data_IF_067739402489
#
_entry.id   IF_067739402489
#
_cell.length_a   1.000
_cell.length_b   1.000
_cell.length_c   1.000
_cell.angle_alpha   90.00
_cell.angle_beta   90.00
_cell.angle_gamma   90.00
#
_symmetry.space_group_name_H-M   'P 1'
#
loop_
_entity.id
_entity.type
_entity.pdbx_description
1 polymer ?
#
# COMPACT_ATOMS: atom_id res chain seq x y z
N UNK A 1 29.06 -35.06 6.15
CA UNK A 1 29.45 -33.60 5.20
C UNK A 1 28.51 -33.46 3.60
N UNK A 2 27.68 -32.79 3.96
CA UNK A 2 27.18 -31.71 3.06
C UNK A 2 26.50 -30.32 3.27
N UNK A 3 26.54 -29.22 2.72
CA UNK A 3 25.64 -28.21 3.42
C UNK A 3 24.86 -27.53 2.47
N UNK A 4 24.04 -26.69 3.33
CA UNK A 4 23.58 -24.99 2.24
C UNK A 4 21.98 -25.19 1.49
N UNK A 5 21.35 -24.95 2.10
CA UNK A 5 20.29 -23.70 1.74
C UNK A 5 19.50 -23.77 0.04
N UNK A 6 18.52 -22.69 0.36
CA UNK A 6 17.31 -23.31 -0.63
C UNK A 6 16.71 -22.42 -2.03
N UNK A 7 15.74 -22.76 -2.64
CA UNK A 7 15.41 -22.04 -3.49
C UNK A 7 15.37 -20.58 -4.51
N UNK A 8 16.38 -21.02 -5.31
CA UNK A 8 16.12 -20.19 -6.80
C UNK A 8 15.12 -19.59 -7.33
N UNK A 9 15.15 -18.18 -7.55
CA UNK A 9 14.07 -17.61 -8.19
C UNK A 9 13.65 -18.28 -9.31
N UNK A 10 12.72 -18.43 -9.89
CA UNK A 10 11.99 -18.76 -11.42
C UNK A 10 10.45 -17.96 -11.37
N UNK A 11 10.53 -16.74 -11.31
CA UNK A 11 8.91 -16.00 -11.44
C UNK A 11 9.58 -14.71 -12.75
N UNK A 12 9.12 -15.91 -13.85
CA UNK A 12 8.79 -15.07 -15.43
C UNK A 12 8.14 -15.74 -16.13
N UNK A 13 7.22 -14.45 -16.86
CA UNK A 13 6.50 -15.00 -18.19
C UNK A 13 4.60 -15.91 -18.11
N UNK A 14 3.87 -15.08 -17.69
CA UNK A 14 2.72 -14.82 -18.06
C UNK A 14 2.06 -13.99 -18.77
N UNK A 15 2.03 -14.18 -20.24
CA UNK A 15 2.08 -12.77 -21.93
C UNK A 15 0.74 -12.54 -21.39
N UNK A 16 0.07 -11.59 -21.94
CA UNK A 16 -0.58 -10.66 -22.10
C UNK A 16 -1.36 -11.17 -23.36
N UNK A 17 -2.00 -11.74 -23.11
CA UNK A 17 -3.67 -12.16 -24.55
C UNK A 17 -5.02 -12.33 -24.01
N UNK A 18 -5.50 -11.15 -23.85
CA UNK A 18 -6.97 -10.85 -23.48
C UNK A 18 -7.43 -10.37 -24.65
N UNK A 19 -7.94 -11.39 -25.68
CA UNK A 19 -9.03 -11.87 -26.83
C UNK A 19 -9.99 -12.36 -26.49
N UNK A 20 -10.90 -11.93 -25.83
CA UNK A 20 -12.18 -12.29 -25.57
C UNK A 20 -13.24 -12.40 -26.67
N UNK A 21 -13.57 -13.52 -26.94
CA UNK A 21 -15.39 -13.77 -27.87
C UNK A 21 -14.42 -14.84 -29.08
N UNK A 22 -15.34 -15.91 -29.50
CA UNK A 22 -16.73 -16.32 -29.08
C UNK A 22 -16.87 -17.68 -29.14
N UNK A 23 -17.89 -18.44 -28.79
CA UNK A 23 -18.59 -18.72 -29.45
C UNK A 23 -18.72 -20.65 -28.95
N UNK A 24 -19.72 -20.87 -28.80
CA UNK A 24 -20.44 -22.23 -28.88
C UNK A 24 -19.94 -23.94 -28.24
N UNK A 25 -21.06 -23.90 -26.57
CA UNK A 25 -22.12 -24.99 -26.86
C UNK A 25 -21.67 -26.43 -27.64
N UNK A 26 -21.22 -27.57 -26.13
CA UNK A 26 -22.33 -28.43 -26.46
C UNK A 26 -21.65 -29.62 -25.36
N UNK A 27 -22.79 -29.84 -24.81
CA UNK A 27 -23.33 -30.95 -24.32
C UNK A 27 -22.00 -32.42 -23.64
N UNK A 28 -21.68 -32.39 -22.34
CA UNK A 28 -21.24 -33.78 -22.31
C UNK A 28 -22.35 -34.18 -20.81
N UNK A 29 -22.51 -35.00 -21.13
CA UNK A 29 -23.47 -36.07 -19.88
C UNK A 29 -22.69 -37.00 -19.46
N UNK A 30 -22.05 -37.12 -18.10
CA UNK A 30 -21.26 -37.78 -17.63
C UNK A 30 -20.63 -38.12 -15.86
N UNK A 31 -21.17 -38.82 -14.82
CA UNK A 31 -21.06 -38.26 -13.81
C UNK A 31 -19.42 -38.77 -12.99
N UNK A 32 -19.65 -38.23 -11.65
CA UNK A 32 -18.17 -39.00 -10.37
C UNK A 32 -16.89 -38.52 -9.99
N UNK A 33 -17.17 -38.18 -9.10
CA UNK A 33 -15.43 -38.04 -8.22
C UNK A 33 -14.88 -36.29 -8.75
N UNK A 34 -15.22 -35.69 -7.02
CA UNK A 34 -14.00 -35.22 -6.78
C UNK A 34 -13.07 -34.03 -7.14
N UNK A 35 -13.23 -33.02 -7.40
CA UNK A 35 -12.00 -32.14 -7.51
C UNK A 35 -12.55 -31.02 -6.29
N UNK A 36 -11.66 -30.83 -5.53
CA UNK A 36 -11.76 -29.37 -4.68
C UNK A 36 -11.47 -28.72 -5.68
N UNK A 37 -12.66 -27.78 -6.03
CA UNK A 37 -12.61 -26.50 -6.43
C UNK A 37 -11.26 -25.26 -5.77
N UNK A 38 -10.25 -25.24 -6.43
CA UNK A 38 -9.20 -24.64 -5.86
C UNK A 38 -10.24 -23.22 -5.90
N UNK A 39 -10.20 -22.58 -4.88
CA UNK A 39 -10.90 -21.14 -4.65
C UNK A 39 -10.07 -20.29 -5.73
N UNK A 40 -10.22 -19.71 -7.06
CA UNK A 40 -9.49 -18.96 -7.21
C UNK A 40 -8.74 -17.92 -6.48
N UNK A 41 -7.57 -18.00 -6.12
CA UNK A 41 -7.16 -16.85 -5.61
C UNK A 41 -7.43 -15.58 -5.90
N UNK A 42 -7.72 -14.90 -4.81
CA UNK A 42 -8.21 -13.49 -5.11
C UNK A 42 -7.03 -12.83 -5.22
N UNK A 43 -6.84 -12.40 -6.28
CA UNK A 43 -5.77 -11.29 -6.04
C UNK A 43 -5.54 -10.35 -5.67
N UNK A 44 -4.54 -9.71 -5.71
CA UNK A 44 -4.73 -8.76 -4.18
C UNK A 44 -4.96 -7.26 -4.82
N UNK A 45 -5.76 -6.63 -4.11
CA UNK A 45 -5.84 -5.29 -5.12
C UNK A 45 -5.56 -4.01 -4.06
N UNK A 46 -4.54 -3.54 -5.00
CA UNK A 46 -3.53 -2.46 -4.70
C UNK A 46 -4.37 -1.40 -4.27
N UNK A 47 -4.30 -0.30 -3.47
CA UNK A 47 -5.01 0.99 -2.75
C UNK A 47 -4.27 1.83 -2.60
N UNK A 48 -4.56 3.04 -3.59
CA UNK A 48 -4.23 4.18 -3.00
C UNK A 48 -4.50 4.75 -1.72
N UNK A 49 -3.25 5.26 -1.09
CA UNK A 49 -3.63 5.84 0.46
C UNK A 49 -4.76 5.09 1.12
N UNK A 50 -5.10 5.27 2.49
CA UNK A 50 -6.29 5.03 3.18
C UNK A 50 -7.78 5.54 3.06
N UNK A 51 -8.79 4.78 2.87
CA UNK A 51 -10.11 5.36 3.02
C UNK A 51 -10.71 5.31 4.15
N UNK A 52 -11.34 6.21 4.48
CA UNK A 52 -12.11 6.78 5.81
C UNK A 52 -13.76 6.84 5.36
N UNK A 53 -14.71 6.51 6.34
CA UNK A 53 -16.37 7.21 6.47
C UNK A 53 -16.27 8.42 7.21
N UNK A 54 -15.00 8.34 8.73
CA UNK A 54 -15.19 9.35 9.44
C UNK A 54 -15.61 11.15 8.82
N UNK A 55 -15.84 11.73 9.57
CA UNK A 55 -15.71 13.23 9.45
C UNK A 55 -14.82 13.96 9.00
N UNK A 56 -14.36 14.78 8.06
CA UNK A 56 -12.99 14.99 7.81
C UNK A 56 -12.17 16.08 9.13
N UNK A 57 -12.60 16.08 9.94
CA UNK A 57 -12.07 16.82 11.08
C UNK A 57 -11.80 15.98 11.96
N UNK A 58 -12.64 14.71 11.98
CA UNK A 58 -12.35 13.33 13.29
C UNK A 58 -11.21 12.59 12.39
N UNK A 59 -10.90 12.63 11.12
CA UNK A 59 -9.76 11.83 10.39
C UNK A 59 -8.64 12.52 10.86
N UNK A 60 -9.00 14.07 10.88
CA UNK A 60 -7.68 14.83 10.85
C UNK A 60 -7.35 14.99 12.14
N UNK A 61 -8.20 14.88 13.29
CA UNK A 61 -7.64 14.69 14.92
C UNK A 61 -6.92 13.62 15.28
N UNK A 62 -7.83 12.48 14.30
CA UNK A 62 -6.68 11.42 14.78
C UNK A 62 -5.69 10.74 14.56
N UNK A 63 -5.19 11.35 12.92
CA UNK A 63 -3.98 12.15 12.27
C UNK A 63 -2.99 12.78 13.38
N UNK A 64 -3.47 13.63 13.52
CA UNK A 64 -2.69 14.44 14.64
C UNK A 64 -2.05 13.67 15.91
N UNK A 65 -3.16 12.82 16.69
CA UNK A 65 -3.07 12.36 17.31
C UNK A 65 -1.82 11.14 17.53
N UNK A 66 -1.40 10.70 16.27
CA UNK A 66 -1.25 9.25 15.62
C UNK A 66 0.44 9.86 15.94
N UNK A 67 0.82 11.25 14.87
CA UNK A 67 1.62 12.20 14.76
C UNK A 67 2.29 11.97 15.99
N UNK A 68 1.84 12.48 17.10
CA UNK A 68 2.28 12.99 18.66
C UNK A 68 3.18 11.98 18.97
N UNK A 69 2.14 10.72 19.05
CA UNK A 69 2.97 9.42 19.56
C UNK A 69 3.86 9.00 19.14
N UNK A 70 3.88 9.02 17.05
CA UNK A 70 5.14 8.49 16.88
C UNK A 70 6.38 9.57 17.22
N UNK A 71 5.99 10.72 17.54
CA UNK A 71 7.24 11.66 17.75
C UNK A 71 7.38 12.47 16.51
N UNK A 72 6.54 12.68 15.60
CA UNK A 72 6.51 13.32 13.88
C UNK A 72 6.33 15.21 14.31
N UNK A 73 7.44 15.88 13.77
CA UNK A 73 6.79 17.24 14.05
C UNK A 73 6.40 17.58 12.56
N UNK A 74 5.42 18.13 12.74
CA UNK A 74 4.22 18.62 11.32
C UNK A 74 3.95 20.46 11.63
N UNK A 75 3.95 20.47 9.92
CA UNK A 75 3.71 21.93 9.30
C UNK A 75 2.20 21.73 8.96
N UNK A 76 1.12 22.81 9.43
CA UNK A 76 0.08 22.33 8.79
C UNK A 76 -0.16 23.89 7.32
N UNK A 77 -0.41 23.28 6.34
CA UNK A 77 -0.02 23.83 5.06
C UNK A 77 -1.95 24.19 5.09
N UNK A 78 -2.75 23.60 5.17
CA UNK A 78 -3.91 23.81 5.13
C UNK A 78 -4.59 22.91 6.05
N UNK A 79 -6.02 23.02 6.36
CA UNK A 79 -6.62 22.02 7.32
C UNK A 79 -6.30 20.80 7.01
N UNK A 80 -6.62 20.40 6.00
CA UNK A 80 -6.29 18.68 5.38
C UNK A 80 -5.25 18.73 4.62
N UNK A 81 -4.42 19.21 4.41
CA UNK A 81 -2.83 19.57 3.81
C UNK A 81 -1.86 19.46 5.14
N UNK A 82 -1.00 18.78 5.37
CA UNK A 82 0.05 18.54 6.60
C UNK A 82 1.15 18.17 5.92
N UNK A 83 2.18 18.43 6.14
CA UNK A 83 3.19 18.81 5.65
C UNK A 83 4.20 17.91 7.02
N UNK A 84 4.87 16.74 7.27
CA UNK A 84 5.34 16.10 8.20
C UNK A 84 6.99 15.42 7.99
N UNK A 85 7.58 15.71 8.68
CA UNK A 85 8.73 15.91 9.54
C UNK A 85 9.19 14.54 10.24
N UNK A 86 10.18 13.30 9.86
CA UNK A 86 10.67 12.23 11.15
C UNK A 86 12.03 12.56 10.96
N UNK A 87 12.77 12.50 11.97
CA UNK A 87 14.26 12.52 12.25
C UNK A 87 14.55 11.45 12.94
N UNK A 88 15.61 10.51 11.56
CA UNK A 88 15.74 9.27 12.41
C UNK A 88 17.02 9.66 13.58
N UNK A 89 16.65 8.86 14.58
CA UNK A 89 17.64 9.18 15.42
C UNK A 89 19.18 8.39 15.21
N UNK A 90 19.17 7.13 14.36
CA UNK A 90 20.47 6.53 14.18
C UNK A 90 21.43 7.02 13.12
N UNK A 91 20.63 7.59 12.04
CA UNK A 91 20.93 8.09 10.64
C UNK A 91 21.65 9.58 10.73
N UNK A 92 20.66 10.37 11.54
CA UNK A 92 20.29 11.73 11.29
C UNK A 92 19.77 12.32 10.67
N UNK A 93 19.11 11.12 9.45
CA UNK A 93 18.56 11.60 8.12
C UNK A 93 17.29 12.21 8.24
N UNK A 94 16.91 13.21 7.90
CA UNK A 94 15.21 13.82 8.14
C UNK A 94 15.02 13.06 6.87
N UNK A 95 13.42 12.07 7.08
CA UNK A 95 12.37 12.39 6.07
C UNK A 95 11.18 13.01 5.86
N UNK A 96 10.61 13.39 4.97
CA UNK A 96 9.56 14.77 4.57
C UNK A 96 8.30 13.99 3.91
N UNK A 97 7.17 13.95 4.12
CA UNK A 97 6.07 13.15 3.57
C UNK A 97 4.94 14.54 3.92
N UNK A 98 3.97 14.32 3.15
CA UNK A 98 2.83 15.63 2.89
C UNK A 98 1.67 14.55 3.00
N UNK A 99 0.99 14.70 3.89
CA UNK A 99 -0.69 13.86 3.67
C UNK A 99 -1.75 14.98 3.42
N UNK A 100 -2.52 14.50 2.41
CA UNK A 100 -3.29 14.71 1.52
C UNK A 100 -5.05 14.61 2.13
N UNK A 101 -5.72 14.90 2.67
CA UNK A 101 -7.10 14.52 3.04
C UNK A 101 -8.02 14.91 1.70
N UNK A 102 -8.13 13.79 1.27
CA UNK A 102 -9.47 14.20 -0.53
C UNK A 102 -10.81 13.68 0.15
N UNK A 103 -12.39 14.64 -0.59
CA UNK A 103 -13.40 13.93 -0.19
C UNK A 103 -13.39 13.09 -1.58
N UNK A 104 -13.62 11.90 -2.17
CA UNK A 104 -14.20 10.75 -2.55
C UNK A 104 -15.82 10.51 -2.63
N UNK A 105 -16.65 10.64 -1.79
CA UNK A 105 -17.95 10.36 -1.82
C UNK A 105 -18.34 11.62 -1.19
N UNK A 106 -19.53 11.51 -0.60
CA UNK A 106 -20.23 12.63 0.51
C UNK A 106 -20.07 12.01 2.14
N UNK A 107 -19.74 10.49 2.52
CA UNK A 107 -19.33 9.64 3.46
C UNK A 107 -18.27 9.31 3.45
N UNK A 108 -17.28 9.32 1.90
CA UNK A 108 -16.21 9.05 2.26
C UNK A 108 -14.90 9.76 1.52
N UNK A 109 -13.87 9.52 2.37
CA UNK A 109 -12.63 10.35 2.18
C UNK A 109 -11.21 9.33 2.17
N UNK A 110 -10.19 9.80 1.30
CA UNK A 110 -8.89 9.16 1.09
C UNK A 110 -7.83 10.41 1.75
N UNK A 111 -7.32 9.50 2.35
CA UNK A 111 -6.14 10.11 3.12
C UNK A 111 -4.96 9.73 2.10
N UNK A 112 -4.07 10.81 1.71
CA UNK A 112 -2.79 10.25 0.60
C UNK A 112 -1.56 10.46 1.56
N UNK A 113 -0.29 9.76 0.93
CA UNK A 113 0.92 9.81 1.16
C UNK A 113 1.78 10.25 0.03
N UNK A 114 2.32 11.74 0.46
CA UNK A 114 3.11 11.87 -0.47
C UNK A 114 4.70 11.79 0.06
N UNK A 115 5.58 11.20 -0.52
CA UNK A 115 6.64 11.63 0.18
C UNK A 115 7.42 12.74 -0.54
N UNK A 116 8.08 13.75 0.05
CA UNK A 116 9.05 14.35 -0.30
C UNK A 116 10.70 14.02 -0.40
N UNK A 117 10.82 14.17 -1.63
CA UNK A 117 11.99 14.43 -1.42
C UNK A 117 12.84 15.48 -1.60
N UNK A 118 13.79 15.81 -0.12
CA UNK A 118 14.61 16.76 -0.57
C UNK A 118 15.92 16.49 -1.45
N UNK A 119 16.69 16.91 -2.14
CA UNK A 119 17.54 16.64 -3.05
C UNK A 119 18.79 15.94 -2.22
N UNK A 120 19.13 16.38 -1.32
CA UNK A 120 20.12 16.08 -0.51
C UNK A 120 19.91 14.32 0.58
N UNK A 121 19.12 13.94 0.79
CA UNK A 121 18.20 12.48 1.06
C UNK A 121 18.58 11.57 1.03
N UNK A 122 19.94 10.77 1.07
CA UNK A 122 20.21 9.54 0.55
C UNK A 122 19.29 8.22 0.59
N UNK A 123 19.15 7.57 -0.37
CA UNK A 123 18.57 6.53 -1.28
C UNK A 123 17.87 5.88 0.55
N UNK A 124 18.95 5.13 1.36
CA UNK A 124 19.52 4.37 2.27
C UNK A 124 18.35 4.87 3.42
N UNK A 125 17.90 6.06 3.59
CA UNK A 125 16.54 6.55 4.11
C UNK A 125 15.64 6.29 4.01
N UNK A 126 14.97 6.47 2.57
CA UNK A 126 14.07 6.06 2.03
C UNK A 126 13.73 4.66 2.03
N UNK A 127 14.69 3.33 1.89
CA UNK A 127 13.83 2.01 2.50
C UNK A 127 13.57 1.70 3.86
N UNK A 128 14.47 2.46 4.72
CA UNK A 128 13.97 2.07 6.11
C UNK A 128 12.84 2.59 6.72
N UNK A 129 11.96 3.66 6.12
CA UNK A 129 10.69 4.37 6.52
C UNK A 129 9.58 3.56 6.14
N UNK A 130 9.99 2.72 4.63
CA UNK A 130 9.14 1.69 4.14
C UNK A 130 8.97 0.46 5.06
N UNK A 131 10.09 -0.47 5.72
CA UNK A 131 10.43 -1.83 6.36
C UNK A 131 9.45 -1.14 7.89
N UNK A 132 9.64 -0.33 8.27
CA UNK A 132 9.35 0.26 9.93
C UNK A 132 7.78 0.30 9.86
N UNK A 133 6.66 0.63 8.58
CA UNK A 133 5.73 0.26 8.45
C UNK A 133 4.99 -0.61 8.76
N UNK A 134 5.85 -1.99 8.00
CA UNK A 134 5.00 -3.23 7.60
C UNK A 134 5.30 -4.13 8.92
N UNK A 135 5.67 -3.67 10.51
CA UNK A 135 5.55 -4.40 11.13
C UNK A 135 4.94 -4.17 12.14
#
# INVERSE_FOLDING_TARGET
>A
MKTFAPTSYGCLKEKWDMSAATALRERALSGDRGMPKGTPGKRAKWHLGIRSQSKPLDIMSEVYKAMKVLGFEWKVVNPFHVRVRRKNPITGGCVQMALQLYQVDYRSHLLDFKIICNEDINLHSYYMLICDVSA
#
